data_IF_969760167696
#
_entry.id   IF_969760167696
#
_cell.length_a   1.000
_cell.length_b   1.000
_cell.length_c   1.000
_cell.angle_alpha   90.00
_cell.angle_beta   90.00
_cell.angle_gamma   90.00
#
_symmetry.space_group_name_H-M   'P 1'
#
loop_
_entity.id
_entity.type
_entity.pdbx_description
1 polymer ?
#
# COMPACT_ATOMS: atom_id res chain seq x y z
N UNK A 1 32.85 8.29 21.85
CA UNK A 1 32.29 10.05 21.39
C UNK A 1 31.66 9.72 20.20
N UNK A 2 30.55 8.98 20.36
CA UNK A 2 30.26 8.97 18.68
C UNK A 2 29.07 10.67 18.56
N UNK A 3 29.40 11.13 17.62
CA UNK A 3 28.71 12.53 17.35
C UNK A 3 27.41 12.43 16.81
N UNK A 4 26.58 12.88 17.89
CA UNK A 4 24.83 13.07 17.05
C UNK A 4 24.78 13.56 15.79
N UNK A 5 24.11 12.91 14.95
CA UNK A 5 24.18 13.34 13.96
C UNK A 5 22.78 14.49 14.10
N UNK A 6 23.55 15.78 13.29
CA UNK A 6 22.09 16.86 13.89
C UNK A 6 21.40 16.49 12.55
N UNK A 7 20.25 16.30 12.54
CA UNK A 7 19.25 16.07 11.55
C UNK A 7 18.88 17.82 10.86
N UNK A 8 19.07 18.18 9.73
CA UNK A 8 19.04 19.36 8.96
C UNK A 8 17.59 19.96 9.33
N UNK A 9 17.66 21.26 9.74
CA UNK A 9 15.64 21.49 9.78
C UNK A 9 14.98 21.88 8.76
N UNK A 10 13.83 21.40 9.13
CA UNK A 10 12.70 21.30 7.53
C UNK A 10 13.37 22.15 6.36
N UNK A 11 13.32 22.20 5.08
CA UNK A 11 13.54 22.77 3.99
C UNK A 11 11.96 23.58 4.08
N UNK A 12 11.79 24.99 3.91
CA UNK A 12 10.34 25.35 3.59
C UNK A 12 11.09 26.10 2.00
N UNK A 13 10.54 25.18 1.39
CA UNK A 13 10.50 25.73 -0.46
C UNK A 13 9.79 26.55 -0.49
N UNK A 14 10.56 28.17 -0.92
CA UNK A 14 9.94 29.41 -1.01
C UNK A 14 9.11 29.25 -2.32
N UNK A 15 8.21 28.79 -2.98
CA UNK A 15 7.49 28.77 -3.76
C UNK A 15 5.62 29.43 -4.07
N UNK A 16 5.39 29.74 -4.88
CA UNK A 16 4.51 31.05 -5.03
C UNK A 16 3.41 30.20 -5.15
N UNK A 17 2.47 30.42 -4.06
CA UNK A 17 1.42 30.00 -3.30
C UNK A 17 -0.20 30.31 -4.34
N UNK A 18 -0.90 29.05 -4.10
CA UNK A 18 -1.85 29.12 -5.66
C UNK A 18 -3.73 29.45 -4.76
N UNK A 19 -3.74 30.33 -5.02
CA UNK A 19 -5.10 31.18 -4.31
C UNK A 19 -6.06 29.96 -4.63
N UNK A 20 -6.44 28.83 -4.56
CA UNK A 20 -7.17 28.02 -5.15
C UNK A 20 -6.92 26.65 -3.90
N UNK A 21 -5.60 26.50 -3.80
CA UNK A 21 -5.00 25.47 -2.72
C UNK A 21 -5.16 25.45 -1.39
N UNK A 22 -6.36 24.05 -1.21
CA UNK A 22 -7.05 23.71 -0.20
C UNK A 22 -8.14 23.89 -0.32
N UNK A 23 -8.73 24.91 -1.33
CA UNK A 23 -10.51 25.26 -1.00
C UNK A 23 -11.18 24.22 -0.36
N UNK A 24 -10.90 23.19 -0.91
CA UNK A 24 -11.73 21.85 0.11
C UNK A 24 -11.23 21.29 0.46
N UNK A 25 -10.13 21.70 1.61
CA UNK A 25 -9.53 20.54 2.30
C UNK A 25 -10.30 20.49 3.91
N UNK A 26 -10.75 22.22 4.55
CA UNK A 26 -11.54 22.01 5.24
C UNK A 26 -12.80 21.00 4.66
N UNK A 27 -13.78 21.23 4.25
CA UNK A 27 -14.74 20.48 4.13
C UNK A 27 -14.94 19.10 4.25
N UNK A 28 -13.32 18.35 3.21
CA UNK A 28 -13.17 17.12 3.95
C UNK A 28 -12.68 16.52 5.48
N UNK A 29 -11.80 17.47 6.07
CA UNK A 29 -12.05 17.35 7.20
C UNK A 29 -12.95 17.18 8.18
N UNK A 30 -14.24 18.63 7.84
CA UNK A 30 -15.26 18.48 8.69
C UNK A 30 -16.01 17.04 8.10
N UNK A 31 -16.41 16.67 6.73
CA UNK A 31 -17.01 15.60 6.12
C UNK A 31 -16.96 14.55 7.06
N UNK A 32 -15.14 13.96 6.92
CA UNK A 32 -14.43 13.11 7.99
C UNK A 32 -14.37 12.98 9.29
N UNK A 33 -15.02 14.07 10.15
CA UNK A 33 -15.23 14.13 11.60
C UNK A 33 -16.82 13.86 11.75
N UNK A 34 -18.15 14.36 10.87
CA UNK A 34 -19.12 14.45 10.66
C UNK A 34 -19.89 12.84 10.78
N UNK A 35 -18.79 12.34 9.93
CA UNK A 35 -18.51 10.44 9.47
C UNK A 35 -18.11 9.63 10.76
N UNK A 36 -17.09 10.11 11.55
CA UNK A 36 -16.83 9.54 12.56
C UNK A 36 -17.93 9.83 13.67
N UNK A 37 -18.45 11.02 14.02
CA UNK A 37 -18.92 11.26 15.22
C UNK A 37 -20.92 10.54 14.48
N UNK A 38 -20.74 10.26 13.52
CA UNK A 38 -22.17 9.73 13.03
C UNK A 38 -22.21 7.78 13.52
N UNK A 39 -20.97 7.37 13.27
CA UNK A 39 -20.43 6.31 13.46
C UNK A 39 -20.62 5.61 15.05
N UNK A 40 -19.72 6.69 15.27
CA UNK A 40 -19.92 6.36 17.26
C UNK A 40 -20.83 6.40 18.38
N UNK A 41 -21.40 7.69 17.79
CA UNK A 41 -22.37 8.13 18.31
C UNK A 41 -23.72 6.97 18.11
N UNK A 42 -23.47 5.63 17.72
CA UNK A 42 -24.70 4.64 17.79
C UNK A 42 -24.99 4.15 19.11
N UNK A 43 -26.15 3.96 19.38
CA UNK A 43 -26.47 3.49 20.76
C UNK A 43 -26.35 2.26 21.10
N UNK A 44 -26.04 0.96 20.10
CA UNK A 44 -25.55 0.06 20.75
C UNK A 44 -23.59 0.40 21.34
N UNK A 45 -23.32 1.49 20.76
CA UNK A 45 -21.81 2.12 21.08
C UNK A 45 -21.74 2.32 22.59
N UNK A 46 -22.36 3.50 22.75
CA UNK A 46 -22.65 4.10 23.95
C UNK A 46 -22.45 3.51 25.43
N UNK A 47 -22.03 3.58 26.46
CA UNK A 47 -21.71 3.35 27.71
C UNK A 47 -23.11 3.71 28.25
N UNK A 48 -23.82 2.43 28.61
CA UNK A 48 -25.36 2.38 29.30
C UNK A 48 -24.84 2.38 30.75
N UNK A 49 -25.35 3.22 31.78
CA UNK A 49 -25.21 3.30 33.18
C UNK A 49 -25.61 1.49 33.85
N UNK A 50 -26.23 0.82 33.07
CA UNK A 50 -26.79 -0.64 33.31
C UNK A 50 -26.28 -1.51 31.90
N UNK A 51 -25.18 -1.45 31.82
CA UNK A 51 -24.45 -2.38 31.27
C UNK A 51 -23.90 -3.99 31.72
N UNK A 52 -24.73 -4.30 32.02
CA UNK A 52 -24.46 -5.83 32.72
C UNK A 52 -23.45 -6.87 31.97
N UNK A 53 -22.45 -7.59 32.15
CA UNK A 53 -21.83 -8.70 31.58
C UNK A 53 -22.74 -9.83 31.10
N UNK A 54 -22.94 -9.58 29.73
CA UNK A 54 -23.86 -10.95 29.26
C UNK A 54 -23.99 -11.79 29.49
N UNK A 55 -25.08 -12.65 29.96
CA UNK A 55 -25.65 -13.99 30.86
C UNK A 55 -25.89 -15.05 29.66
N UNK A 56 -25.44 -16.15 29.84
CA UNK A 56 -26.01 -17.43 28.55
C UNK A 56 -27.36 -16.84 28.80
N UNK A 57 -28.33 -16.80 27.78
CA UNK A 57 -29.40 -17.59 28.45
C UNK A 57 -29.62 -19.18 27.28
N UNK A 58 -30.49 -19.85 27.78
CA UNK A 58 -30.74 -21.04 27.39
C UNK A 58 -30.92 -21.18 26.01
N UNK A 59 -30.08 -21.72 25.26
CA UNK A 59 -29.97 -21.61 23.58
C UNK A 59 -31.55 -23.10 23.49
N UNK A 60 -32.61 -22.30 22.40
CA UNK A 60 -33.62 -23.20 22.27
C UNK A 60 -32.92 -24.23 21.10
N UNK A 61 -33.74 -25.17 21.39
CA UNK A 61 -33.74 -26.02 20.63
C UNK A 61 -33.54 -25.89 19.07
N UNK A 62 -32.77 -25.86 17.86
CA UNK A 62 -32.69 -25.50 16.39
C UNK A 62 -34.10 -26.48 15.96
N UNK A 63 -35.26 -25.00 15.14
CA UNK A 63 -36.77 -25.94 14.74
C UNK A 63 -36.68 -25.49 12.87
N UNK A 64 -36.12 -26.26 12.52
CA UNK A 64 -36.36 -26.54 10.84
C UNK A 64 -37.66 -26.55 10.58
N UNK A 65 -37.84 -25.93 9.76
CA UNK A 65 -39.01 -25.67 8.92
C UNK A 65 -39.06 -27.07 8.34
N UNK A 66 -40.44 -27.19 7.33
CA UNK A 66 -41.19 -28.58 7.15
C UNK A 66 -40.52 -29.11 5.81
N UNK A 67 -40.09 -28.08 4.98
CA UNK A 67 -39.25 -28.26 3.48
C UNK A 67 -37.79 -28.57 3.97
N UNK A 68 -37.21 -28.23 5.05
CA UNK A 68 -35.40 -28.65 5.35
C UNK A 68 -35.24 -30.54 4.86
N UNK A 69 -36.42 -31.06 5.06
CA UNK A 69 -36.07 -32.52 4.61
C UNK A 69 -36.49 -33.03 2.95
N UNK A 70 -37.18 -31.69 2.80
CA UNK A 70 -37.68 -31.82 1.48
C UNK A 70 -36.93 -31.79 0.28
N UNK A 71 -36.19 -32.94 -0.47
CA UNK A 71 -35.48 -32.60 -1.56
C UNK A 71 -35.83 -31.64 -2.87
N UNK A 72 -34.47 -30.65 -2.66
CA UNK A 72 -34.28 -29.87 -3.90
C UNK A 72 -34.66 -30.04 -5.00
N UNK A 73 -35.10 -29.68 -5.94
CA UNK A 73 -35.79 -29.91 -7.37
C UNK A 73 -34.40 -30.09 -8.10
N UNK A 74 -33.77 -31.70 -8.74
CA UNK A 74 -32.32 -31.70 -9.21
C UNK A 74 -32.81 -30.44 -10.61
N UNK A 75 -31.93 -29.95 -10.49
CA UNK A 75 -31.92 -28.87 -11.85
C UNK A 75 -31.63 -29.85 -12.86
N UNK A 76 -32.51 -30.20 -13.50
CA UNK A 76 -33.05 -30.47 -15.03
C UNK A 76 -31.49 -30.57 -15.69
N UNK A 77 -31.04 -31.63 -16.02
CA UNK A 77 -29.56 -31.54 -16.62
C UNK A 77 -29.34 -30.35 -18.29
N UNK A 78 -30.78 -30.07 -18.51
CA UNK A 78 -30.77 -29.06 -19.94
C UNK A 78 -31.14 -27.83 -19.57
N UNK A 79 -31.21 -27.64 -17.99
CA UNK A 79 -31.31 -26.45 -17.50
C UNK A 79 -29.79 -25.75 -17.10
N UNK A 80 -28.81 -27.15 -16.21
CA UNK A 80 -27.70 -26.86 -16.12
C UNK A 80 -26.61 -26.12 -16.99
N UNK A 81 -26.60 -26.69 -18.50
CA UNK A 81 -25.91 -26.00 -19.53
C UNK A 81 -26.36 -24.90 -19.44
N UNK A 82 -27.51 -24.13 -19.86
CA UNK A 82 -27.93 -22.82 -20.20
C UNK A 82 -27.93 -22.09 -18.70
N UNK A 83 -27.41 -22.54 -17.38
CA UNK A 83 -27.18 -22.11 -16.35
C UNK A 83 -25.76 -21.35 -16.80
N UNK A 84 -25.11 -22.65 -16.57
CA UNK A 84 -23.53 -22.95 -16.71
C UNK A 84 -22.97 -21.41 -18.13
N UNK A 85 -23.52 -20.89 -19.21
CA UNK A 85 -23.65 -20.39 -20.44
C UNK A 85 -24.01 -18.96 -19.84
N UNK A 86 -24.75 -18.68 -19.41
CA UNK A 86 -25.36 -17.70 -19.28
C UNK A 86 -24.49 -16.84 -17.68
N UNK A 87 -23.72 -17.84 -16.99
CA UNK A 87 -22.70 -17.76 -15.70
C UNK A 87 -21.85 -17.28 -16.42
N UNK A 88 -21.61 -17.03 -17.86
CA UNK A 88 -19.83 -16.34 -18.29
C UNK A 88 -20.03 -14.82 -17.92
N UNK A 89 -19.55 -15.01 -16.68
CA UNK A 89 -19.13 -13.70 -16.32
C UNK A 89 -18.86 -12.45 -16.45
N UNK A 90 -20.03 -12.05 -16.55
CA UNK A 90 -20.21 -10.24 -17.68
C UNK A 90 -18.76 -9.43 -16.02
N UNK A 91 -17.79 -8.99 -16.79
CA UNK A 91 -17.15 -8.75 -15.78
C UNK A 91 -17.69 -7.11 -14.81
N UNK A 92 -18.53 -7.19 -14.23
CA UNK A 92 -19.07 -5.69 -13.60
C UNK A 92 -17.94 -5.10 -12.94
N UNK A 93 -17.55 -3.77 -13.87
CA UNK A 93 -16.28 -3.17 -13.14
C UNK A 93 -16.57 -2.42 -12.24
N UNK A 94 -16.02 -2.50 -11.12
CA UNK A 94 -16.48 -1.34 -9.67
C UNK A 94 -16.19 0.00 -10.01
N UNK A 95 -17.39 0.13 -9.69
CA UNK A 95 -17.87 1.13 -9.79
C UNK A 95 -17.63 2.17 -8.45
N UNK A 96 -16.56 2.69 -8.32
CA UNK A 96 -16.14 3.71 -7.47
C UNK A 96 -17.59 5.02 -7.16
N UNK A 97 -18.18 5.26 -5.89
CA UNK A 97 -19.04 5.88 -5.57
C UNK A 97 -18.53 7.51 -5.92
N UNK A 98 -18.87 8.30 -6.23
CA UNK A 98 -18.72 9.61 -7.14
C UNK A 98 -18.17 10.01 -8.14
N UNK A 99 -17.92 9.42 -9.25
CA UNK A 99 -17.34 9.15 -10.54
C UNK A 99 -18.00 9.08 -11.80
N UNK A 100 -18.89 10.45 -12.39
CA UNK A 100 -19.96 10.46 -13.40
C UNK A 100 -19.08 9.44 -14.81
N UNK A 101 -19.53 8.82 -15.14
CA UNK A 101 -18.94 8.10 -16.18
C UNK A 101 -19.30 8.71 -17.65
N UNK A 102 -18.06 9.02 -18.38
CA UNK A 102 -17.90 9.75 -19.93
C UNK A 102 -18.90 8.70 -20.76
N UNK A 103 -19.84 8.77 -21.31
CA UNK A 103 -20.29 7.85 -22.88
C UNK A 103 -19.50 8.13 -23.74
N UNK A 104 -18.75 7.62 -24.07
CA UNK A 104 -17.68 7.92 -25.41
C UNK A 104 -18.90 6.90 -26.65
N UNK A 105 -19.86 7.67 -27.29
CA UNK A 105 -20.53 6.95 -28.47
C UNK A 105 -19.43 6.33 -29.35
N UNK A 106 -19.32 5.19 -29.61
CA UNK A 106 -18.55 4.50 -31.15
C UNK A 106 -19.21 4.86 -32.19
N UNK A 107 -18.58 5.49 -33.36
CA UNK A 107 -19.14 5.59 -34.71
C UNK A 107 -19.08 4.08 -35.49
N UNK A 108 -20.14 4.32 -36.24
CA UNK A 108 -19.62 2.28 -36.53
C UNK A 108 -19.11 2.67 -38.07
N UNK A 109 -17.98 1.51 -38.41
CA UNK A 109 -17.58 1.66 -39.90
C UNK A 109 -18.58 1.34 -41.11
N UNK A 110 -18.02 1.96 -42.35
CA UNK A 110 -18.58 1.24 -43.78
C UNK A 110 -18.04 1.58 -44.48
N UNK A 111 -17.56 -0.20 -44.92
CA UNK A 111 -16.65 -0.17 -46.13
C UNK A 111 -17.39 0.81 -47.57
N UNK A 112 -16.26 0.49 -48.33
CA UNK A 112 -16.26 0.19 -49.92
C UNK A 112 -15.96 0.74 -50.66
N UNK A 113 -14.36 0.60 -51.38
CA UNK A 113 -14.02 -0.13 -52.78
C UNK A 113 -13.52 1.52 -53.42
N UNK A 114 -12.61 1.44 -53.98
CA UNK A 114 -11.76 1.67 -55.72
C UNK A 114 -11.54 3.11 -55.89
N UNK A 115 -10.16 2.60 -56.54
CA UNK A 115 -9.67 3.73 -57.60
C UNK A 115 -8.97 4.76 -57.47
N UNK A 116 -7.62 4.78 -58.04
CA UNK A 116 -6.83 6.26 -58.30
C UNK A 116 -6.89 7.38 -59.15
N UNK A 117 -5.62 7.53 -59.73
CA UNK A 117 -4.43 7.61 -59.63
C UNK A 117 -3.37 8.82 -59.70
N UNK A 118 -2.39 8.76 -59.21
CA UNK A 118 -0.79 9.54 -59.75
C UNK A 118 -0.38 11.22 -59.84
N UNK A 119 0.35 11.48 -58.92
CA UNK A 119 1.70 11.80 -59.71
C UNK A 119 2.84 12.05 -58.06
N UNK A 120 4.17 11.30 -58.72
CA UNK A 120 4.74 11.80 -58.92
C UNK A 120 5.62 12.93 -58.27
N UNK A 121 6.09 12.91 -58.05
CA UNK A 121 8.06 12.67 -58.01
C UNK A 121 8.73 12.27 -57.19
N UNK A 122 10.21 12.18 -56.38
CA UNK A 122 10.93 11.16 -57.55
C UNK A 122 11.69 9.52 -56.79
N UNK A 123 13.34 9.48 -56.94
CA UNK A 123 13.76 8.60 -57.01
C UNK A 123 15.44 9.22 -56.59
N UNK A 124 16.11 8.29 -56.77
CA UNK A 124 16.77 6.88 -56.49
C UNK A 124 17.75 6.12 -55.37
N UNK A 125 17.95 5.09 -55.30
CA UNK A 125 19.31 3.75 -55.08
C UNK A 125 19.71 3.91 -53.62
N UNK A 126 20.22 2.64 -53.10
CA UNK A 126 20.39 1.76 -53.79
C UNK A 126 20.38 0.57 -52.58
N UNK A 127 20.22 -0.65 -53.47
CA UNK A 127 20.55 -2.10 -52.51
C UNK A 127 20.94 -2.77 -52.19
N UNK A 128 20.85 -3.21 -51.25
CA UNK A 128 21.14 -5.13 -50.40
C UNK A 128 20.33 -5.30 -49.69
N UNK A 129 20.48 -6.78 -49.64
CA UNK A 129 19.46 -7.98 -49.03
C UNK A 129 19.95 -7.98 -47.49
N UNK A 130 19.08 -8.76 -46.63
CA UNK A 130 19.18 -9.90 -45.56
C UNK A 130 20.54 -9.72 -44.26
N UNK A 131 20.31 -9.60 -43.46
CA UNK A 131 19.97 -10.56 -42.44
C UNK A 131 19.14 -10.57 -40.44
N UNK A 132 19.02 -11.45 -40.33
CA UNK A 132 18.14 -11.88 -39.16
C UNK A 132 19.01 -11.85 -38.35
N UNK A 133 19.17 -11.17 -37.04
CA UNK A 133 19.42 -11.51 -35.89
C UNK A 133 18.36 -10.98 -34.70
N UNK A 134 18.29 -11.88 -33.49
CA UNK A 134 17.23 -11.66 -32.43
C UNK A 134 18.32 -10.95 -31.05
N UNK A 135 17.92 -9.60 -30.86
CA UNK A 135 18.61 -8.81 -30.02
C UNK A 135 17.35 -7.88 -29.01
N UNK A 136 17.47 -8.09 -27.90
CA UNK A 136 16.31 -7.10 -27.47
C UNK A 136 16.51 -5.63 -27.53
N UNK A 137 16.21 -5.12 -27.87
CA UNK A 137 15.81 -3.48 -27.80
C UNK A 137 15.01 -3.05 -26.88
N UNK A 138 15.68 -1.99 -25.97
CA UNK A 138 15.14 -1.17 -25.15
C UNK A 138 16.73 -0.34 -23.88
N UNK A 139 16.96 0.42 -24.34
CA UNK A 139 16.58 2.03 -24.41
C UNK A 139 16.34 2.25 -23.40
N UNK A 140 17.03 2.73 -22.03
CA UNK A 140 16.72 3.59 -20.99
C UNK A 140 17.75 4.84 -21.11
N UNK A 141 17.17 5.81 -21.35
CA UNK A 141 18.20 7.11 -21.85
C UNK A 141 19.03 7.76 -21.20
N UNK A 142 19.55 8.77 -21.92
CA UNK A 142 21.07 9.33 -21.25
C UNK A 142 20.34 10.41 -20.12
N UNK A 143 20.20 9.76 -19.04
CA UNK A 143 20.19 10.84 -18.15
C UNK A 143 21.65 11.32 -17.46
N UNK A 144 21.85 12.06 -17.10
CA UNK A 144 22.37 13.20 -16.71
C UNK A 144 23.39 12.91 -14.97
N UNK A 145 23.24 11.45 -14.83
CA UNK A 145 23.92 10.77 -13.78
C UNK A 145 25.56 10.91 -13.74
N UNK A 146 25.75 11.00 -12.82
CA UNK A 146 27.54 11.21 -12.53
C UNK A 146 28.01 9.69 -12.33
N UNK A 147 29.18 9.26 -12.82
CA UNK A 147 30.04 8.40 -13.66
C UNK A 147 29.90 7.33 -12.06
N UNK A 148 30.34 8.02 -10.96
CA UNK A 148 30.08 7.25 -9.81
C UNK A 148 28.96 7.13 -9.19
N UNK A 149 28.09 7.48 -9.41
CA UNK A 149 26.42 6.92 -8.85
C UNK A 149 26.43 5.75 -9.87
N UNK A 150 26.71 5.76 -11.03
CA UNK A 150 26.54 4.75 -12.32
C UNK A 150 26.88 3.77 -12.11
N UNK A 151 28.28 3.45 -11.20
CA UNK A 151 28.84 2.56 -10.86
C UNK A 151 28.57 2.00 -9.62
N UNK A 152 28.24 2.45 -8.48
CA UNK A 152 27.71 2.42 -7.37
C UNK A 152 26.29 1.54 -7.60
N UNK A 153 25.27 2.10 -8.48
CA UNK A 153 23.89 1.08 -8.75
C UNK A 153 24.60 -0.30 -9.40
N UNK A 154 25.91 -0.30 -10.76
CA UNK A 154 25.75 -1.35 -11.14
C UNK A 154 26.16 -2.50 -9.67
N UNK A 155 27.19 -2.15 -9.00
CA UNK A 155 28.02 -3.05 -8.01
C UNK A 155 26.70 -3.14 -7.18
N UNK A 156 26.02 -2.53 -6.29
CA UNK A 156 24.73 -2.40 -5.78
C UNK A 156 23.43 -3.74 -6.56
N UNK A 157 23.61 -3.94 -7.90
CA UNK A 157 22.82 -4.75 -8.85
C UNK A 157 23.31 -5.87 -8.33
N UNK A 158 24.67 -5.85 -9.11
CA UNK A 158 25.48 -7.40 -8.91
C UNK A 158 25.73 -8.30 -7.43
N UNK A 159 25.41 -7.21 -6.51
CA UNK A 159 25.67 -7.64 -5.27
C UNK A 159 24.36 -8.30 -4.89
N UNK A 160 23.06 -7.71 -5.24
CA UNK A 160 22.11 -8.34 -5.36
C UNK A 160 21.70 -9.22 -5.94
N UNK A 161 21.85 -9.11 -7.07
CA UNK A 161 21.73 -10.25 -7.82
C UNK A 161 22.32 -11.91 -7.44
N UNK A 162 23.83 -11.56 -7.20
CA UNK A 162 24.65 -12.39 -6.60
C UNK A 162 24.10 -13.07 -5.43
N UNK A 163 23.84 -12.54 -3.97
CA UNK A 163 22.90 -12.72 -3.43
C UNK A 163 21.70 -14.21 -3.77
N UNK A 164 20.42 -13.30 -4.44
CA UNK A 164 19.53 -14.40 -5.28
C UNK A 164 19.59 -15.41 -6.11
N UNK A 165 21.26 -15.18 -6.78
CA UNK A 165 21.37 -16.66 -7.18
C UNK A 165 22.20 -17.28 -6.21
N UNK A 166 22.74 -17.27 -4.86
CA UNK A 166 23.01 -18.06 -4.11
C UNK A 166 21.75 -18.53 -3.21
N UNK A 167 21.28 -18.11 -3.01
CA UNK A 167 19.74 -18.78 -2.07
C UNK A 167 19.36 -19.67 -3.31
N UNK A 168 19.23 -19.05 -4.33
CA UNK A 168 18.71 -20.42 -5.65
C UNK A 168 19.64 -21.51 -5.91
N UNK A 169 20.83 -21.16 -5.41
CA UNK A 169 21.84 -22.45 -5.66
C UNK A 169 21.95 -23.07 -4.35
N UNK A 170 21.73 -22.79 -3.64
CA UNK A 170 21.10 -23.49 -2.17
C UNK A 170 20.23 -24.14 -1.75
N UNK A 171 18.72 -23.42 -2.80
CA UNK A 171 17.70 -24.36 -3.01
C UNK A 171 18.12 -25.58 -4.27
N UNK A 172 18.33 -26.90 -3.64
CA UNK A 172 18.61 -28.24 -4.22
C UNK A 172 17.13 -28.36 -4.74
N UNK A 173 17.40 -28.55 -5.89
CA UNK A 173 16.37 -28.77 -7.06
C UNK A 173 15.45 -30.36 -6.22
N UNK A 174 14.22 -29.54 -5.73
CA UNK A 174 13.27 -30.76 -4.89
C UNK A 174 13.13 -31.86 -5.82
N UNK A 175 13.68 -33.13 -6.04
CA UNK A 175 13.37 -34.47 -6.72
C UNK A 175 11.68 -34.47 -6.24
N UNK A 176 10.87 -33.96 -6.94
CA UNK A 176 9.74 -34.95 -6.70
C UNK A 176 9.65 -36.25 -6.38
N UNK A 177 9.26 -36.65 -5.15
CA UNK A 177 8.82 -38.03 -4.72
C UNK A 177 7.41 -37.92 -5.22
N UNK A 178 7.09 -39.62 -5.38
CA UNK A 178 6.02 -39.27 -6.28
C UNK A 178 4.49 -38.55 -5.10
N UNK A 179 3.79 -38.02 -5.80
CA UNK A 179 2.51 -38.07 -5.37
C UNK A 179 1.53 -39.10 -4.60
N UNK A 180 1.80 -39.15 -3.26
CA UNK A 180 0.78 -40.36 -2.47
C UNK A 180 1.59 -39.88 -1.39
N UNK A 181 0.77 -40.34 -0.25
CA UNK A 181 0.61 -39.68 1.51
C UNK A 181 1.66 -38.60 1.47
N UNK A 182 0.69 -37.57 0.99
CA UNK A 182 0.66 -36.68 2.33
C UNK A 182 0.18 -36.92 3.07
N UNK A 183 0.83 -37.52 4.37
CA UNK A 183 0.14 -37.64 5.36
C UNK A 183 -0.13 -36.54 6.27
N UNK A 184 -1.80 -36.36 5.72
CA UNK A 184 -2.57 -35.58 6.58
C UNK A 184 -2.22 -35.12 8.01
N UNK A 185 -1.36 -34.04 8.50
CA UNK A 185 -1.03 -33.91 10.08
C UNK A 185 -1.65 -34.45 10.67
N UNK A 186 -0.98 -35.51 11.74
CA UNK A 186 -2.27 -35.86 12.70
C UNK A 186 -2.26 -34.42 13.75
N UNK A 187 -3.56 -34.48 13.87
CA UNK A 187 -3.86 -33.63 15.50
C UNK A 187 -3.08 -32.94 16.10
N UNK A 188 -1.99 -33.90 16.84
CA UNK A 188 -1.13 -33.73 17.73
C UNK A 188 0.09 -33.48 16.65
N UNK A 189 0.52 -33.49 15.63
CA UNK A 189 1.46 -32.83 14.86
C UNK A 189 1.09 -31.11 14.58
N UNK A 190 0.04 -30.83 14.48
CA UNK A 190 -0.65 -29.76 14.06
C UNK A 190 -0.29 -28.90 15.35
N UNK A 191 -0.40 -29.74 16.17
CA UNK A 191 -0.55 -28.73 17.83
C UNK A 191 1.14 -28.76 18.39
N UNK A 192 1.55 -29.61 18.05
CA UNK A 192 3.22 -29.46 18.19
C UNK A 192 3.88 -28.61 16.73
N UNK A 193 3.34 -28.14 15.68
CA UNK A 193 3.81 -27.00 14.98
C UNK A 193 3.05 -25.98 15.69
N UNK A 194 2.09 -25.74 16.36
CA UNK A 194 1.59 -24.80 17.00
C UNK A 194 1.84 -23.56 18.12
N UNK A 195 2.65 -25.19 19.00
CA UNK A 195 3.36 -24.34 20.21
C UNK A 195 4.47 -24.48 19.96
N UNK A 196 5.73 -24.81 18.79
CA UNK A 196 6.53 -24.27 18.20
C UNK A 196 6.51 -22.67 17.83
N UNK A 197 5.45 -22.52 16.88
CA UNK A 197 5.28 -21.28 16.18
C UNK A 197 4.66 -20.06 17.33
N UNK A 198 4.11 -20.99 18.11
CA UNK A 198 4.25 -20.23 19.53
C UNK A 198 4.83 -19.37 20.23
N UNK A 199 6.13 -20.21 20.26
CA UNK A 199 7.42 -19.76 20.67
C UNK A 199 8.47 -19.18 19.69
N UNK A 200 8.49 -19.05 18.52
CA UNK A 200 8.74 -18.05 17.64
C UNK A 200 8.37 -17.05 17.41
N UNK A 201 6.78 -16.78 18.20
CA UNK A 201 6.12 -15.42 17.96
C UNK A 201 6.60 -14.78 19.57
N UNK A 202 6.38 -15.61 20.58
CA UNK A 202 6.89 -15.02 21.91
C UNK A 202 8.18 -14.00 21.72
N UNK A 203 9.28 -15.04 20.92
CA UNK A 203 10.39 -14.50 21.22
C UNK A 203 10.29 -13.37 19.90
N UNK A 204 9.54 -13.56 18.80
CA UNK A 204 9.46 -12.16 17.93
C UNK A 204 8.92 -10.94 18.94
N UNK A 205 7.25 -11.21 19.66
CA UNK A 205 7.02 -9.91 20.43
C UNK A 205 7.79 -9.31 21.34
N UNK A 206 8.52 -10.51 22.17
CA UNK A 206 9.84 -9.83 23.00
C UNK A 206 10.63 -8.53 22.07
N UNK A 207 10.89 -8.76 21.16
CA UNK A 207 12.23 -8.08 19.93
C UNK A 207 10.90 -7.08 19.63
N UNK A 208 9.66 -7.21 19.58
CA UNK A 208 9.16 -5.76 18.88
C UNK A 208 9.02 -5.17 20.26
N UNK A 209 8.99 -5.78 21.59
CA UNK A 209 8.71 -4.87 22.84
C UNK A 209 9.62 -4.22 23.14
N UNK A 210 10.73 -4.67 22.86
CA UNK A 210 12.02 -4.25 23.88
C UNK A 210 12.90 -2.86 23.01
N UNK A 211 12.71 -2.95 21.63
CA UNK A 211 12.22 -2.21 20.22
C UNK A 211 11.00 -0.93 20.79
N UNK A 212 10.28 -1.18 21.31
CA UNK A 212 9.27 0.11 21.26
C UNK A 212 9.79 0.56 22.38
N UNK A 213 10.10 0.21 23.63
CA UNK A 213 10.15 0.78 24.68
C UNK A 213 12.11 0.97 24.63
N UNK A 214 13.18 0.55 23.95
CA UNK A 214 13.93 1.70 23.33
C UNK A 214 13.66 3.09 22.74
N UNK A 215 12.65 3.22 21.89
CA UNK A 215 11.99 4.16 21.21
C UNK A 215 11.36 4.91 21.64
N UNK A 216 10.36 4.51 23.01
CA UNK A 216 9.54 5.56 24.11
C UNK A 216 10.89 5.97 25.07
N UNK A 217 12.18 5.44 25.64
CA UNK A 217 13.21 5.92 26.08
C UNK A 217 13.65 7.13 25.31
N UNK A 218 13.74 6.87 24.08
CA UNK A 218 14.52 7.80 23.34
C UNK A 218 13.87 8.79 23.10
N UNK A 219 12.72 8.87 22.64
CA UNK A 219 11.57 9.98 22.40
C UNK A 219 11.59 10.99 23.67
N UNK A 220 11.39 10.37 24.67
CA UNK A 220 11.36 11.50 26.08
C UNK A 220 12.49 12.73 25.70
N UNK A 221 12.84 13.65 24.64
CA UNK A 221 13.34 14.76 25.01
C UNK A 221 13.42 15.13 25.88
N UNK A 222 13.91 15.27 27.05
CA UNK A 222 14.22 16.29 28.30
C UNK A 222 15.09 17.21 27.87
N UNK A 223 14.15 18.40 27.39
CA UNK A 223 14.60 19.76 27.03
C UNK A 223 15.17 20.59 28.14
N UNK A 224 16.63 20.97 28.71
CA UNK A 224 16.76 21.72 29.92
C UNK A 224 16.21 22.95 29.03
N UNK A 225 15.18 23.62 30.47
CA UNK A 225 14.82 24.62 29.89
C UNK A 225 15.84 25.64 30.69
N UNK A 226 16.42 26.48 29.81
CA UNK A 226 17.97 27.13 29.85
C UNK A 226 16.96 28.51 30.89
N UNK A 227 17.33 28.48 32.26
CA UNK A 227 17.12 29.33 33.41
C UNK A 227 18.04 30.31 33.59
N UNK A 228 18.71 30.66 32.59
CA UNK A 228 20.10 31.63 32.98
C UNK A 228 19.37 32.97 32.22
N UNK A 229 20.24 34.10 32.82
CA UNK A 229 20.34 35.64 32.06
C UNK A 229 19.92 35.53 30.59
N UNK A 230 18.86 35.93 30.00
CA UNK A 230 18.35 36.26 28.90
C UNK A 230 18.58 37.65 28.62
N UNK A 231 19.25 37.91 27.46
CA UNK A 231 19.66 39.06 26.53
C UNK A 231 18.62 38.72 25.14
N UNK A 232 17.72 40.12 25.11
CA UNK A 232 17.02 40.07 23.74
C UNK A 232 17.35 41.32 23.25
N UNK A 233 17.63 41.21 21.47
CA UNK A 233 17.33 42.55 21.26
C UNK A 233 16.20 42.72 20.54
N UNK A 234 15.89 43.85 20.05
CA UNK A 234 14.54 44.32 19.47
C UNK A 234 14.97 45.68 18.95
N UNK A 235 13.96 45.69 17.72
CA UNK A 235 14.40 46.84 17.09
C UNK A 235 12.98 47.39 16.34
N UNK A 236 13.26 48.85 17.27
CA UNK A 236 12.11 50.09 17.09
C UNK A 236 12.54 51.27 16.44
N UNK A 237 12.10 51.53 15.24
CA UNK A 237 12.23 52.96 15.12
C UNK A 237 13.99 53.02 14.17
N UNK A 238 14.39 52.06 14.28
CA UNK A 238 15.84 52.03 13.62
C UNK A 238 17.25 51.80 14.34
N UNK A 239 16.60 51.88 15.83
CA UNK A 239 17.73 51.33 16.69
C UNK A 239 17.43 49.86 17.28
N UNK A 240 18.82 49.62 17.70
CA UNK A 240 18.41 48.57 18.34
C UNK A 240 18.32 48.51 19.97
N UNK A 241 17.94 48.03 20.50
CA UNK A 241 17.66 48.12 21.88
C UNK A 241 17.93 46.64 22.60
N UNK A 242 19.10 47.20 23.21
CA UNK A 242 19.45 45.34 24.42
C UNK A 242 19.16 45.39 25.35
N UNK A 243 17.92 44.29 25.86
CA UNK A 243 17.11 44.52 27.19
C UNK A 243 17.69 43.07 27.47
N UNK A 244 18.44 43.37 29.16
CA UNK A 244 18.60 41.77 30.26
C UNK A 244 17.77 41.73 30.46
N UNK A 245 17.39 40.27 30.33
CA UNK A 245 16.22 39.72 31.84
C UNK A 245 17.22 38.88 32.58
N UNK A 246 17.29 39.33 34.09
CA UNK A 246 16.96 37.73 34.98
C UNK A 246 16.00 37.93 35.65
N UNK A 247 15.43 36.57 35.29
CA UNK A 247 14.87 36.11 35.77
C UNK A 247 14.37 35.50 36.98
N UNK A 248 14.19 36.16 37.70
CA UNK A 248 14.16 35.65 39.22
C UNK A 248 13.13 34.95 39.84
N UNK A 249 13.32 33.48 39.91
CA UNK A 249 12.54 32.79 40.69
C UNK A 249 12.81 32.76 42.65
N UNK A 250 11.63 32.81 43.15
CA UNK A 250 12.12 32.64 44.62
C UNK A 250 11.42 31.00 45.18
#
# INVERSE_FOLDING_TARGET
METAKEEPPPVFLDRTSRATRGKRMTRLLDEEVEEDELFWNQDALKEEDNDDNYEEEAEAADVFDSDFDDDEPEPDDEEAENIAEERTRTKKRLIFPGKPLVNKKKKKESLLKSDGPSKNEKLPQESAASKHDDGPDDVEGERMVRKSTRTAVIVKQAERDAIRAALQATTKPIKRKKEGEEKKMTQEEMLLEAAQTEIMNLRNLERVLAREEEVKKRAIVHKAVYSGPQIRYSSANGRLLIQNYLRHFF
#
